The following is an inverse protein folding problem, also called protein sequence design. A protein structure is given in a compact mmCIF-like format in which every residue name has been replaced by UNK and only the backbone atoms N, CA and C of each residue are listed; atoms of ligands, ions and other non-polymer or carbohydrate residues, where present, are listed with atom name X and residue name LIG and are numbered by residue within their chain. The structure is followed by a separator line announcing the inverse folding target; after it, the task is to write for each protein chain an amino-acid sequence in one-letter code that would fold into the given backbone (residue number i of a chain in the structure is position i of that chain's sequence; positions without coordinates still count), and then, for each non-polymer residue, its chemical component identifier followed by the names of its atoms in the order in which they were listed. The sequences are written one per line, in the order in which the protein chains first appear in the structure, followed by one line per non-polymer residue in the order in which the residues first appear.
data_IF_502364826444
#
_entry.id   IF_502364826444
#
_cell.length_a   1.000
_cell.length_b   1.000
_cell.length_c   1.000
_cell.angle_alpha   90.00
_cell.angle_beta   90.00
_cell.angle_gamma   90.00
#
_symmetry.space_group_name_H-M   'P 1'
#
loop_
_entity.id
_entity.type
_entity.pdbx_description
1 polymer ?
#
# COMPACT_ATOMS: atom_id res chain seq x y z
N UNK A 1 -21.60 -6.61 2.42
CA UNK A 1 -22.35 -7.95 1.60
C UNK A 1 -23.55 -7.70 1.97
N UNK A 2 -24.16 -7.62 0.79
CA UNK A 2 -25.89 -7.71 0.70
C UNK A 2 -25.90 -8.97 1.26
N UNK A 3 -27.29 -9.35 1.48
CA UNK A 3 -28.10 -10.47 2.08
C UNK A 3 -29.52 -10.09 1.96
N UNK A 4 -30.12 -11.54 1.63
CA UNK A 4 -31.11 -12.06 1.05
C UNK A 4 -31.64 -13.27 2.42
N UNK A 5 -32.49 -13.34 3.28
CA UNK A 5 -33.53 -14.13 4.11
C UNK A 5 -32.50 -13.88 5.11
N UNK A 6 -32.47 -15.13 5.73
CA UNK A 6 -31.62 -15.11 7.12
C UNK A 6 -30.38 -14.05 7.22
N UNK A 7 -30.13 -13.91 8.27
CA UNK A 7 -28.72 -13.00 8.08
C UNK A 7 -27.93 -13.80 8.78
N UNK A 8 -27.02 -13.99 8.40
CA UNK A 8 -25.68 -14.86 7.71
C UNK A 8 -23.93 -13.65 8.52
N UNK A 9 -23.58 -14.56 9.71
CA UNK A 9 -22.12 -13.71 9.78
C UNK A 9 -21.37 -14.48 9.80
N UNK A 10 -19.88 -13.78 9.63
CA UNK A 10 -18.53 -14.90 9.90
C UNK A 10 -18.28 -15.24 7.92
N UNK A 11 -17.12 -14.59 7.44
CA UNK A 11 -16.55 -14.96 6.48
C UNK A 11 -17.38 -16.05 5.18
N UNK A 12 -17.02 -16.99 6.06
CA UNK A 12 -17.22 -18.48 5.30
C UNK A 12 -18.84 -18.58 4.98
N UNK A 13 -19.47 -18.05 6.20
CA UNK A 13 -20.71 -18.52 5.83
C UNK A 13 -21.64 -17.07 4.70
N UNK A 14 -21.01 -16.03 4.85
CA UNK A 14 -21.59 -15.18 4.11
C UNK A 14 -20.96 -15.52 2.68
N UNK A 15 -20.18 -16.11 2.19
CA UNK A 15 -19.50 -16.47 0.97
C UNK A 15 -21.15 -16.94 -0.12
N UNK A 16 -20.77 -16.43 -1.04
CA UNK A 16 -21.60 -16.83 -2.65
C UNK A 16 -20.90 -17.17 -3.74
N UNK A 17 -21.27 -18.69 -4.06
CA UNK A 17 -20.74 -18.43 -5.62
C UNK A 17 -21.68 -17.35 -6.67
N UNK A 18 -20.18 -17.21 -7.82
CA UNK A 18 -20.57 -16.80 -8.58
C UNK A 18 -19.72 -16.92 -10.22
N UNK A 19 -20.37 -17.05 -10.94
CA UNK A 19 -19.81 -16.92 -11.94
C UNK A 19 -19.07 -16.01 -13.25
N UNK A 20 -18.17 -16.63 -13.83
CA UNK A 20 -16.83 -16.35 -14.00
C UNK A 20 -17.65 -15.56 -15.60
N UNK A 21 -18.62 -16.36 -15.94
CA UNK A 21 -19.37 -15.83 -17.21
C UNK A 21 -20.36 -14.18 -17.10
N UNK A 22 -20.59 -14.21 -16.03
CA UNK A 22 -21.95 -13.25 -16.02
C UNK A 22 -20.80 -12.28 -14.75
N UNK A 23 -19.67 -11.83 -14.97
CA UNK A 23 -19.02 -11.35 -14.03
C UNK A 23 -18.51 -10.26 -14.92
N UNK A 24 -18.35 -8.73 -14.90
CA UNK A 24 -17.47 -8.18 -15.10
C UNK A 24 -16.66 -7.43 -14.32
N UNK A 25 -14.97 -7.68 -14.73
CA UNK A 25 -13.85 -7.05 -14.36
C UNK A 25 -13.29 -5.75 -14.62
N UNK A 26 -13.40 -4.88 -14.69
CA UNK A 26 -12.42 -3.63 -15.02
C UNK A 26 -11.89 -2.81 -14.37
N UNK A 27 -11.11 -1.95 -14.30
CA UNK A 27 -10.13 -1.37 -13.58
C UNK A 27 -11.29 -0.39 -13.04
N UNK A 28 -12.36 0.26 -13.54
CA UNK A 28 -13.30 1.25 -13.04
C UNK A 28 -14.70 0.80 -12.98
N UNK A 29 -14.68 -0.45 -13.05
CA UNK A 29 -16.29 -0.92 -12.46
C UNK A 29 -15.87 -2.65 -12.17
N UNK A 30 -16.93 -3.16 -11.45
CA UNK A 30 -16.71 -4.42 -10.81
C UNK A 30 -18.26 -5.15 -10.86
N UNK A 31 -18.74 -5.69 -11.65
CA UNK A 31 -20.17 -6.74 -11.49
C UNK A 31 -20.24 -7.89 -11.55
N UNK A 32 -21.26 -8.75 -10.80
CA UNK A 32 -21.58 -10.24 -10.15
C UNK A 32 -22.94 -9.84 -9.59
N UNK A 33 -23.39 -11.51 -10.35
CA UNK A 33 -24.51 -11.97 -9.48
C UNK A 33 -24.25 -12.54 -8.58
N UNK A 34 -24.57 -12.84 -7.10
CA UNK A 34 -24.21 -13.17 -6.01
C UNK A 34 -25.46 -14.39 -6.24
N UNK A 35 -25.07 -16.09 -6.60
CA UNK A 35 -25.85 -16.97 -6.58
C UNK A 35 -26.82 -17.11 -5.30
N UNK A 36 -26.15 -16.97 -4.30
CA UNK A 36 -26.88 -17.59 -2.66
C UNK A 36 -27.89 -16.47 -2.35
N UNK A 37 -27.91 -15.36 -3.24
CA UNK A 37 -28.64 -13.85 -2.18
C UNK A 37 -29.82 -13.65 -3.52
N UNK A 38 -29.31 -14.34 -4.86
CA UNK A 38 -30.39 -14.13 -6.02
C UNK A 38 -29.71 -12.58 -6.32
N UNK A 39 -29.02 -11.80 -5.58
CA UNK A 39 -28.46 -10.37 -5.99
C UNK A 39 -27.65 -9.80 -7.21
N UNK A 40 -28.03 -9.02 -7.80
CA UNK A 40 -26.64 -8.25 -9.00
C UNK A 40 -25.99 -7.23 -7.97
N UNK A 41 -24.47 -7.47 -8.15
CA UNK A 41 -23.89 -6.57 -7.63
C UNK A 41 -23.25 -5.73 -8.64
N UNK A 42 -23.31 -4.50 -8.48
CA UNK A 42 -22.22 -3.92 -9.22
C UNK A 42 -21.32 -2.72 -8.01
N UNK A 43 -20.21 -2.84 -8.43
CA UNK A 43 -18.72 -1.65 -7.58
C UNK A 43 -18.20 -0.36 -8.32
N UNK A 44 -18.59 0.77 -8.15
CA UNK A 44 -17.52 1.45 -8.92
C UNK A 44 -16.96 2.31 -7.82
N UNK A 45 -15.59 2.89 -7.61
CA UNK A 45 -14.78 3.58 -7.18
C UNK A 45 -14.17 4.60 -7.09
N UNK A 46 -13.89 5.71 -6.11
CA UNK A 46 -13.11 6.68 -6.38
C UNK A 46 -11.74 6.72 -5.80
N UNK A 47 -11.05 8.10 -5.31
CA UNK A 47 -10.05 7.50 -4.48
C UNK A 47 -10.16 7.50 -3.32
N UNK A 48 -11.20 7.86 -2.38
CA UNK A 48 -11.49 7.51 -1.35
C UNK A 48 -13.06 7.29 -1.00
N UNK A 49 -13.45 6.75 -1.47
CA UNK A 49 -15.27 6.69 -1.88
C UNK A 49 -15.35 5.46 -2.65
N UNK A 50 -16.72 4.86 -2.38
CA UNK A 50 -17.32 3.43 -3.48
C UNK A 50 -18.94 3.60 -3.61
N UNK A 51 -19.03 3.92 -4.60
CA UNK A 51 -20.47 3.63 -4.59
C UNK A 51 -20.87 1.86 -5.11
N UNK A 52 -22.00 1.16 -4.22
CA UNK A 52 -22.16 -0.48 -4.32
C UNK A 52 -23.74 0.20 -4.74
N UNK A 53 -23.98 -0.52 -5.93
CA UNK A 53 -25.39 -1.04 -6.61
C UNK A 53 -26.04 -2.34 -6.26
N UNK A 54 -26.95 -2.28 -5.47
CA UNK A 54 -27.77 -3.60 -5.09
C UNK A 54 -28.85 -3.34 -5.77
N UNK A 55 -28.86 -4.85 -6.34
CA UNK A 55 -30.72 -5.09 -7.40
C UNK A 55 -31.46 -6.62 -6.51
N UNK A 56 -32.03 -6.30 -6.05
CA UNK A 56 -32.37 -7.57 -4.69
C UNK A 56 -33.70 -7.85 -5.36
N UNK A 57 -33.73 -9.09 -5.47
CA UNK A 57 -35.05 -10.12 -5.52
C UNK A 57 -36.45 -9.42 -4.31
N UNK A 58 -37.45 -9.15 -5.15
CA UNK A 58 -38.61 -8.39 -4.57
C UNK A 58 -39.72 -8.69 -3.39
N UNK A 59 -39.17 -10.21 -2.97
CA UNK A 59 -40.17 -10.64 -2.16
C UNK A 59 -39.02 -11.23 -0.82
N UNK A 60 -38.22 -10.63 -0.44
CA UNK A 60 -37.50 -11.33 0.95
C UNK A 60 -37.28 -10.17 1.77
N UNK A 61 -36.78 -10.30 2.80
CA UNK A 61 -36.18 -9.66 3.90
C UNK A 61 -34.75 -9.48 3.14
N UNK A 62 -34.30 -8.58 3.09
CA UNK A 62 -33.09 -7.78 2.50
C UNK A 62 -32.11 -7.00 3.20
N UNK A 63 -31.28 -6.94 3.36
CA UNK A 63 -29.77 -6.03 4.16
C UNK A 63 -28.54 -6.40 3.03
N UNK A 64 -27.75 -5.01 4.23
CA UNK A 64 -26.39 -5.01 3.61
C UNK A 64 -25.73 -5.14 5.45
N UNK A 65 -24.75 -5.61 4.84
CA UNK A 65 -23.85 -5.75 6.25
C UNK A 65 -22.37 -5.22 6.02
N UNK A 66 -22.10 -4.83 6.77
CA UNK A 66 -20.88 -4.33 7.20
C UNK A 66 -20.53 -5.16 8.31
N UNK A 67 -18.93 -5.79 7.81
CA UNK A 67 -18.05 -6.15 8.99
C UNK A 67 -16.82 -6.25 8.91
N UNK A 68 -15.94 -5.95 10.03
CA UNK A 68 -15.02 -5.81 9.67
C UNK A 68 -13.76 -7.15 10.05
N UNK A 69 -12.87 -7.53 9.43
CA UNK A 69 -12.56 -8.74 9.41
C UNK A 69 -11.48 -8.98 10.87
N UNK A 70 -11.19 -7.86 11.18
CA UNK A 70 -10.44 -7.99 12.92
C UNK A 70 -10.49 -6.89 12.84
N UNK A 71 -9.74 -6.53 14.65
CA UNK A 71 -9.78 -5.39 15.04
C UNK A 71 -11.16 -5.34 15.76
N UNK A 72 -11.18 -4.17 17.07
CA UNK A 72 -12.05 -3.54 17.72
C UNK A 72 -12.60 -2.35 16.39
N UNK A 73 -13.79 -2.38 16.85
CA UNK A 73 -14.63 -1.50 15.80
C UNK A 73 -16.25 -0.88 16.33
N UNK A 74 -16.74 -0.25 16.23
CA UNK A 74 -17.77 0.72 16.40
C UNK A 74 -18.44 1.14 15.22
N UNK A 75 -19.71 1.49 15.50
CA UNK A 75 -20.77 1.83 14.18
C UNK A 75 -22.06 2.01 15.03
N UNK A 76 -22.83 3.77 14.63
CA UNK A 76 -23.82 3.91 14.89
C UNK A 76 -24.84 4.33 13.09
N UNK A 77 -26.09 4.18 13.29
CA UNK A 77 -27.12 4.55 12.29
C UNK A 77 -28.12 5.43 13.03
N UNK A 78 -28.04 6.36 11.88
CA UNK A 78 -29.01 7.38 12.19
C UNK A 78 -29.85 7.93 10.50
N UNK A 79 -30.89 7.20 10.80
CA UNK A 79 -31.99 7.29 9.69
C UNK A 79 -31.18 6.78 8.50
N UNK A 80 -31.04 6.97 6.95
CA UNK A 80 -30.14 6.18 6.27
C UNK A 80 -28.90 6.55 5.91
N UNK A 81 -27.80 7.01 7.23
CA UNK A 81 -26.46 7.56 7.56
C UNK A 81 -26.26 6.36 8.10
N UNK A 82 -24.80 5.84 8.08
CA UNK A 82 -24.06 5.62 9.30
C UNK A 82 -22.44 5.98 9.50
N UNK A 83 -22.47 5.98 10.40
CA UNK A 83 -20.92 6.27 10.66
C UNK A 83 -20.41 5.26 11.36
N UNK A 84 -18.79 4.99 11.76
CA UNK A 84 -17.81 4.18 12.30
C UNK A 84 -16.47 4.20 12.23
N UNK A 85 -15.96 3.55 12.91
CA UNK A 85 -14.50 2.78 12.28
C UNK A 85 -14.13 1.72 13.06
N UNK A 86 -13.19 1.34 12.37
CA UNK A 86 -12.10 0.08 12.61
C UNK A 86 -10.75 0.02 12.89
N UNK A 87 -10.50 -0.69 13.67
CA UNK A 87 -9.22 -0.49 14.76
C UNK A 87 -8.38 -1.96 13.80
N UNK A 88 -8.66 -2.52 12.46
CA UNK A 88 -8.59 -3.55 12.07
C UNK A 88 -7.11 -2.87 11.12
N UNK A 89 -5.99 -3.64 11.72
CA UNK A 89 -4.45 -3.26 11.04
C UNK A 89 -3.74 -4.43 11.09
N UNK A 90 -2.95 -4.99 10.61
CA UNK A 90 -1.86 -6.26 10.29
C UNK A 90 -0.45 -5.66 10.76
N UNK A 91 -0.72 -4.59 11.92
CA UNK A 91 0.57 -4.02 12.25
C UNK A 91 1.07 -3.05 11.47
N UNK A 92 2.51 -2.03 12.51
CA UNK A 92 3.06 -1.37 11.88
C UNK A 92 2.28 0.37 12.18
N UNK A 93 1.77 0.32 12.99
CA UNK A 93 0.87 1.74 13.36
C UNK A 93 1.16 2.07 14.91
N UNK A 94 1.20 3.53 14.88
CA UNK A 94 0.87 3.67 15.86
C UNK A 94 -0.74 3.24 17.22
N UNK A 95 -0.50 3.41 18.30
CA UNK A 95 -1.71 2.89 19.12
C UNK A 95 -2.62 3.91 18.52
N UNK A 96 -4.57 3.96 18.42
CA UNK A 96 -5.20 4.69 18.14
C UNK A 96 -5.23 5.09 17.00
N UNK A 97 -4.80 3.92 15.93
CA UNK A 97 -4.81 4.18 14.57
C UNK A 97 -6.46 3.50 14.63
N UNK A 98 -7.27 4.01 13.24
CA UNK A 98 -8.30 3.59 13.03
C UNK A 98 -8.32 3.83 11.61
N UNK A 99 -9.77 3.33 10.52
CA UNK A 99 -10.29 3.71 9.24
C UNK A 99 -11.68 4.21 9.74
N UNK A 100 -11.71 5.23 9.23
CA UNK A 100 -13.31 5.87 9.73
C UNK A 100 -13.97 5.58 8.92
N UNK A 101 -15.32 5.65 9.05
CA UNK A 101 -16.24 5.31 7.93
C UNK A 101 -17.12 6.29 8.00
N UNK A 102 -18.16 6.80 7.09
CA UNK A 102 -19.27 7.48 6.53
C UNK A 102 -19.85 7.00 5.37
N UNK A 103 -21.17 6.41 5.29
CA UNK A 103 -22.07 6.00 4.34
C UNK A 103 -23.17 6.50 4.32
N UNK A 104 -24.18 6.47 3.17
CA UNK A 104 -25.52 6.84 3.52
C UNK A 104 -25.96 5.41 2.30
N UNK A 105 -27.55 5.34 2.49
CA UNK A 105 -28.39 4.00 1.83
C UNK A 105 -29.05 4.86 0.92
N UNK A 106 -29.61 4.66 -0.11
CA UNK A 106 -30.67 5.77 -0.92
C UNK A 106 -32.35 5.00 -0.67
N UNK A 107 -32.14 4.59 0.42
CA UNK A 107 -32.99 3.32 0.44
C UNK A 107 -34.01 3.60 1.70
N UNK A 108 -35.16 3.64 2.15
CA UNK A 108 -35.75 3.57 3.67
C UNK A 108 -34.84 2.04 4.16
N UNK A 109 -34.38 2.91 5.77
CA UNK A 109 -33.64 1.47 6.99
C UNK A 109 -35.18 1.39 7.49
N UNK A 110 -35.35 -0.07 7.31
CA UNK A 110 -36.85 -0.19 8.49
C UNK A 110 -35.75 -0.55 9.94
N UNK A 111 -34.68 -1.31 10.04
CA UNK A 111 -34.44 -1.73 11.31
C UNK A 111 -32.69 -1.73 10.99
N UNK A 112 -32.24 -1.46 12.42
CA UNK A 112 -30.72 -2.05 12.31
C UNK A 112 -30.07 -2.65 13.36
N UNK A 113 -29.10 -3.22 13.00
CA UNK A 113 -28.78 -4.23 14.60
C UNK A 113 -27.00 -4.33 14.46
N UNK A 114 -26.68 -4.40 15.45
CA UNK A 114 -25.21 -4.75 15.71
C UNK A 114 -24.82 -6.22 16.10
N UNK A 115 -23.72 -6.31 15.71
CA UNK A 115 -23.69 -8.26 15.82
C UNK A 115 -21.60 -7.93 16.16
N UNK A 116 -21.36 -9.22 16.56
CA UNK A 116 -19.95 -9.15 16.67
C UNK A 116 -19.99 -10.89 16.71
N UNK A 117 -19.39 -12.08 15.83
CA UNK A 117 -19.82 -12.93 15.46
C UNK A 117 -21.08 -13.66 14.87
N UNK A 118 -21.50 -14.53 15.71
CA UNK A 118 -23.03 -14.94 15.17
C UNK A 118 -23.79 -14.56 16.52
N UNK A 119 -23.19 -13.91 17.31
CA UNK A 119 -24.18 -12.74 18.81
C UNK A 119 -24.76 -11.62 18.16
N UNK A 120 -25.84 -11.15 18.44
CA UNK A 120 -25.93 -9.88 18.35
C UNK A 120 -25.51 -8.59 19.82
N UNK A 121 -24.87 -7.20 19.24
CA UNK A 121 -24.32 -6.99 20.04
C UNK A 121 -24.75 -5.61 20.98
N UNK A 122 -24.99 -4.91 21.27
CA UNK A 122 -26.06 -3.70 22.23
C UNK A 122 -25.12 -2.98 22.87
N UNK A 123 -23.74 -3.26 22.90
CA UNK A 123 -22.72 -1.65 23.61
C UNK A 123 -22.81 -0.67 22.50
N UNK A 124 -22.36 0.36 23.38
CA UNK A 124 -22.71 1.20 22.36
C UNK A 124 -20.95 2.31 22.64
N UNK A 125 -20.14 1.38 22.76
CA UNK A 125 -18.69 1.76 22.46
C UNK A 125 -18.37 0.59 21.75
N UNK A 126 -16.76 0.94 21.29
CA UNK A 126 -15.72 -0.09 20.84
C UNK A 126 -15.86 -1.44 20.95
N UNK A 127 -15.98 -2.23 20.06
CA UNK A 127 -15.39 -3.71 20.95
C UNK A 127 -14.94 -4.86 19.74
N UNK A 128 -15.09 -5.89 20.09
CA UNK A 128 -14.12 -6.63 18.77
C UNK A 128 -14.81 -7.01 17.95
N UNK A 129 -14.99 -6.77 16.35
CA UNK A 129 -15.29 -7.09 15.38
C UNK A 129 -17.08 -6.95 15.35
N UNK A 130 -17.21 -5.66 15.81
CA UNK A 130 -18.14 -5.32 16.05
C UNK A 130 -18.80 -4.63 14.08
N UNK A 131 -19.86 -5.80 13.88
CA UNK A 131 -20.32 -5.32 12.35
C UNK A 131 -21.85 -4.76 12.78
N UNK A 132 -22.20 -4.43 11.65
CA UNK A 132 -23.94 -3.43 11.59
C UNK A 132 -24.66 -3.69 10.18
N UNK A 133 -25.87 -4.47 10.56
CA UNK A 133 -26.38 -4.81 9.55
C UNK A 133 -27.74 -3.99 9.28
N UNK A 134 -27.62 -3.61 8.32
CA UNK A 134 -29.08 -2.47 7.52
C UNK A 134 -30.24 -3.21 7.24
N UNK A 135 -31.30 -3.58 7.65
CA UNK A 135 -32.60 -3.91 7.13
C UNK A 135 -33.21 -2.57 6.33
N UNK A 136 -33.57 -2.93 4.93
CA UNK A 136 -34.26 -2.51 3.93
C UNK A 136 -35.33 -2.76 4.08
N UNK A 137 -36.25 -1.59 3.67
CA UNK A 137 -37.54 -1.48 3.82
C UNK A 137 -38.45 -2.00 2.62
N UNK A 138 -38.07 -1.44 1.50
CA UNK A 138 -38.41 -2.24 -0.18
C UNK A 138 -37.56 -2.34 -0.80
N UNK A 139 -37.48 -3.47 -1.91
CA UNK A 139 -37.05 -4.02 -3.42
C UNK A 139 -36.56 -3.16 -4.05
N UNK A 140 -35.81 -3.72 -4.71
CA UNK A 140 -35.57 -3.62 -5.92
C UNK A 140 -33.93 -2.94 -6.26
N UNK A 141 -33.35 -1.48 -6.54
CA UNK A 141 -32.42 -1.32 -6.91
C UNK A 141 -31.85 -0.08 -5.44
N UNK A 142 -30.87 -0.50 -5.05
CA UNK A 142 -30.09 0.18 -3.87
C UNK A 142 -29.20 0.29 -3.89
N UNK A 143 -28.24 1.93 -3.79
CA UNK A 143 -27.20 2.44 -3.77
C UNK A 143 -26.46 2.70 -2.57
N UNK A 144 -25.18 1.89 -2.24
CA UNK A 144 -25.32 2.15 -0.78
C UNK A 144 -23.65 3.05 -1.16
N UNK A 145 -23.48 4.34 -0.51
CA UNK A 145 -22.26 4.76 -0.68
C UNK A 145 -21.27 5.21 0.52
N UNK A 146 -20.19 4.73 0.58
CA UNK A 146 -18.95 4.43 1.44
C UNK A 146 -18.11 5.56 1.25
N UNK A 147 -17.74 6.43 2.29
CA UNK A 147 -16.52 6.64 2.17
C UNK A 147 -15.90 6.56 3.78
N UNK A 148 -14.31 6.38 3.63
CA UNK A 148 -13.05 6.25 4.28
C UNK A 148 -12.46 7.48 4.41
N UNK A 149 -11.94 7.51 5.82
CA UNK A 149 -10.87 8.13 5.95
C UNK A 149 -9.86 7.94 7.12
N UNK A 150 -8.19 8.33 7.17
CA UNK A 150 -7.80 8.11 8.46
C UNK A 150 -7.40 9.14 9.27
N UNK A 151 -8.02 9.65 8.87
CA UNK A 151 -7.76 11.16 9.92
C UNK A 151 -9.36 11.72 10.64
N UNK A 152 -10.09 11.13 10.53
CA UNK A 152 -11.53 11.13 10.90
C UNK A 152 -12.58 10.88 10.32
N UNK A 153 -13.75 10.92 11.19
CA UNK A 153 -15.31 10.58 10.84
C UNK A 153 -15.59 11.77 10.12
N UNK A 154 -15.46 12.67 10.42
CA UNK A 154 -16.14 13.97 9.61
C UNK A 154 -14.95 14.23 8.77
N UNK A 155 -13.55 14.13 8.54
CA UNK A 155 -13.04 13.86 7.36
C UNK A 155 -13.48 12.90 6.00
N UNK A 156 -13.82 12.17 6.74
CA UNK A 156 -14.51 10.49 5.85
C UNK A 156 -15.70 11.22 5.34
N UNK A 157 -16.66 12.31 5.98
CA UNK A 157 -17.82 12.76 5.71
C UNK A 157 -17.51 14.01 4.42
N UNK A 158 -16.27 14.63 4.33
CA UNK A 158 -16.21 15.38 3.86
C UNK A 158 -15.66 14.62 2.31
N UNK A 159 -14.97 13.59 2.56
CA UNK A 159 -14.47 12.99 1.42
C UNK A 159 -15.30 12.37 0.50
N UNK A 160 -16.86 11.88 1.33
CA UNK A 160 -18.30 11.56 0.75
C UNK A 160 -18.18 12.63 0.24
N UNK A 161 -18.51 13.80 0.98
CA UNK A 161 -19.38 15.18 0.31
C UNK A 161 -19.14 15.72 -0.99
N UNK A 162 -17.04 15.62 -1.02
CA UNK A 162 -16.42 16.00 -2.06
C UNK A 162 -16.68 15.08 -3.74
N UNK A 163 -16.28 13.23 -3.38
CA UNK A 163 -16.32 12.73 -4.22
C UNK A 163 -17.62 12.41 -4.63
N UNK A 164 -18.70 11.36 -3.93
CA UNK A 164 -19.84 10.59 -4.34
C UNK A 164 -21.23 11.51 -3.93
N UNK A 165 -21.32 12.44 -3.51
CA UNK A 165 -23.05 12.86 -2.76
C UNK A 165 -23.16 13.59 -3.78
N UNK A 166 -24.77 13.31 -4.32
CA UNK A 166 -26.09 13.21 -5.33
C UNK A 166 -25.18 12.55 -6.65
N UNK A 167 -24.51 11.84 -6.86
CA UNK A 167 -23.71 11.60 -7.92
C UNK A 167 -24.53 10.22 -8.10
N UNK A 168 -24.81 9.66 -9.28
CA UNK A 168 -25.35 8.49 -9.79
C UNK A 168 -24.21 7.45 -10.05
N UNK A 169 -24.88 5.99 -9.68
CA UNK A 169 -23.46 5.01 -10.57
C UNK A 169 -22.97 5.39 -11.43
N UNK A 170 -23.49 5.57 -12.50
CA UNK A 170 -22.71 5.99 -13.78
C UNK A 170 -22.19 7.15 -13.97
N UNK A 171 -22.38 7.70 -13.38
CA UNK A 171 -21.79 9.42 -13.66
C UNK A 171 -20.71 8.82 -12.78
N UNK A 172 -19.92 8.51 -11.91
CA UNK A 172 -19.17 7.77 -10.67
C UNK A 172 -18.08 6.89 -11.91
N UNK A 173 -19.05 6.18 -12.81
CA UNK A 173 -18.65 4.85 -12.87
C UNK A 173 -17.66 5.72 -14.31
N UNK A 174 -18.55 6.13 -15.22
CA UNK A 174 -18.00 6.90 -16.22
C UNK A 174 -16.45 7.64 -15.81
N UNK A 175 -16.58 8.25 -14.75
CA UNK A 175 -15.35 9.16 -14.25
C UNK A 175 -14.10 8.62 -14.27
N UNK A 176 -14.34 7.49 -13.11
CA UNK A 176 -13.49 6.76 -13.25
C UNK A 176 -12.90 5.70 -13.92
N UNK A 177 -13.83 5.56 -15.51
CA UNK A 177 -13.34 5.16 -16.38
C UNK A 177 -12.20 6.13 -17.42
N UNK A 178 -12.66 7.36 -17.34
CA UNK A 178 -11.88 8.17 -18.06
C UNK A 178 -10.67 8.56 -17.80
N UNK A 179 -10.51 8.63 -16.02
CA UNK A 179 -9.14 8.57 -15.23
C UNK A 179 -8.65 7.42 -15.81
N UNK A 180 -8.93 6.32 -15.38
CA UNK A 180 -8.18 5.04 -15.93
C UNK A 180 -8.32 4.98 -17.73
N UNK A 181 -8.71 5.43 -18.53
CA UNK A 181 -8.27 5.62 -20.02
C UNK A 181 -7.38 6.41 -20.00
N UNK A 182 -7.59 7.75 -19.53
CA UNK A 182 -6.50 8.69 -19.41
C UNK A 182 -4.62 7.53 -19.19
N UNK A 183 -4.60 7.17 -18.00
CA UNK A 183 -3.93 6.10 -17.56
C UNK A 183 -3.08 5.49 -18.05
N UNK A 184 -4.02 4.33 -18.92
CA UNK A 184 -3.38 3.35 -19.44
C UNK A 184 -3.01 3.86 -20.79
N UNK A 185 -4.11 4.89 -21.04
CA UNK A 185 -3.79 5.42 -22.90
C UNK A 185 -2.27 6.28 -22.89
N UNK A 186 -1.65 6.87 -22.29
CA UNK A 186 -0.22 7.06 -22.19
C UNK A 186 0.71 6.02 -22.96
N UNK A 187 0.74 4.70 -22.61
CA UNK A 187 1.54 3.85 -23.59
C UNK A 187 0.43 3.22 -24.67
N UNK A 188 0.69 3.74 -25.90
CA UNK A 188 -0.10 2.74 -27.00
C UNK A 188 0.50 2.09 -27.73
N UNK A 189 0.31 0.49 -27.96
CA UNK A 189 0.61 -0.40 -28.57
C UNK A 189 0.54 -0.81 -29.83
N UNK A 190 0.78 -0.69 -30.94
CA UNK A 190 0.56 -1.41 -32.48
C UNK A 190 1.12 -2.41 -33.03
N UNK A 191 0.64 -3.31 -33.49
CA UNK A 191 0.76 -4.25 -34.07
C UNK A 191 0.87 -5.50 -33.14
N UNK A 192 -0.03 -5.36 -32.04
CA UNK A 192 -0.28 -6.60 -31.12
C UNK A 192 -1.19 -7.51 -31.35
N UNK A 193 -1.46 -8.82 -31.00
CA UNK A 193 -2.43 -9.85 -31.40
C UNK A 193 -3.23 -9.11 -29.86
N UNK A 194 -4.38 -9.78 -29.80
CA UNK A 194 -5.40 -9.21 -28.86
C UNK A 194 -5.09 -9.49 -27.58
N UNK A 195 -4.39 -11.05 -27.44
CA UNK A 195 -4.07 -11.57 -25.98
C UNK A 195 -2.95 -10.77 -25.48
N UNK A 196 -2.01 -10.26 -26.36
CA UNK A 196 -0.78 -9.17 -26.51
C UNK A 196 -1.08 -8.25 -25.27
N UNK A 197 -2.15 -7.21 -26.48
CA UNK A 197 -2.60 -5.99 -25.77
C UNK A 197 -3.28 -6.46 -24.35
N UNK A 198 -4.24 -7.58 -24.33
CA UNK A 198 -4.94 -7.81 -22.95
C UNK A 198 -3.76 -7.88 -21.71
N UNK A 199 -2.58 -8.92 -22.00
CA UNK A 199 -1.78 -8.96 -21.29
C UNK A 199 -1.07 -7.51 -20.71
N UNK A 200 -0.64 -6.93 -22.03
CA UNK A 200 -0.06 -5.55 -21.48
C UNK A 200 -0.62 -4.09 -20.44
N UNK A 201 -1.76 -4.31 -21.17
CA UNK A 201 -2.74 -3.35 -20.04
C UNK A 201 -2.98 -3.79 -19.10
N UNK A 202 -3.17 -5.15 -19.12
CA UNK A 202 -3.15 -5.65 -17.65
C UNK A 202 -2.12 -5.28 -16.73
N UNK A 203 -0.78 -5.24 -17.69
CA UNK A 203 0.57 -5.83 -16.47
C UNK A 203 0.17 -4.07 -16.48
N UNK A 204 0.20 -3.09 -17.25
CA UNK A 204 0.61 -1.60 -16.84
C UNK A 204 -0.65 -0.75 -16.04
N UNK A 205 -2.29 -1.74 -15.87
CA UNK A 205 -2.92 -1.69 -14.82
C UNK A 205 -2.22 -1.91 -13.66
N UNK A 206 -1.62 -3.17 -13.29
CA UNK A 206 -1.36 -3.52 -12.22
C UNK A 206 -0.48 -2.44 -11.54
N UNK A 207 1.03 -2.22 -12.61
CA UNK A 207 1.71 -1.13 -12.01
C UNK A 207 1.37 0.39 -11.34
N UNK A 208 0.04 0.52 -11.82
CA UNK A 208 -0.52 1.93 -11.26
C UNK A 208 -1.75 1.39 -9.83
N UNK A 209 -1.28 0.25 -9.10
CA UNK A 209 -1.75 -0.03 -8.36
C UNK A 209 -1.45 0.27 -6.80
N UNK A 210 -0.41 0.39 -6.31
CA UNK A 210 0.69 0.38 -5.50
C UNK A 210 1.74 1.50 -5.90
N UNK A 211 2.34 2.41 -5.25
CA UNK A 211 1.61 2.40 -3.67
C UNK A 211 0.04 3.35 -3.57
N UNK A 212 -0.84 3.16 -2.77
CA UNK A 212 -1.88 3.85 -2.63
C UNK A 212 -1.81 5.69 -1.72
N UNK A 213 -2.71 6.35 -2.30
CA UNK A 213 -2.49 7.41 -1.85
C UNK A 213 -3.24 7.59 -0.40
N UNK A 214 -2.14 8.28 0.74
CA UNK A 214 -2.75 8.09 1.57
C UNK A 214 -3.31 9.54 2.42
N UNK A 215 -2.90 10.20 1.76
CA UNK A 215 -3.39 12.08 2.12
C UNK A 215 -4.83 12.21 1.47
N UNK A 216 -5.23 12.80 2.33
CA UNK A 216 -6.70 13.40 2.06
C UNK A 216 -6.71 15.29 2.04
N UNK A 217 -8.16 15.75 1.41
CA UNK A 217 -8.17 17.30 1.21
C UNK A 217 -8.60 17.64 2.46
N UNK A 218 -8.17 18.93 3.28
CA UNK A 218 -8.74 19.28 3.70
C UNK A 218 -9.89 20.20 3.63
N UNK A 219 -10.29 21.79 4.40
CA UNK A 219 -11.41 21.83 4.12
C UNK A 219 -11.44 22.72 2.56
N UNK A 220 -9.90 23.61 3.04
CA UNK A 220 -9.06 24.09 1.73
C UNK A 220 -8.83 23.44 0.73
N UNK A 221 -8.47 22.30 0.44
CA UNK A 221 -8.57 21.03 -0.66
C UNK A 221 -6.64 21.25 -0.04
N UNK A 222 -6.44 21.50 0.99
CA UNK A 222 -4.90 21.02 0.91
C UNK A 222 -4.25 19.83 1.07
N UNK A 223 -3.36 18.99 1.22
CA UNK A 223 -3.37 17.45 1.61
C UNK A 223 -2.91 17.70 2.78
N UNK A 224 -3.31 16.90 3.27
CA UNK A 224 -3.10 16.27 5.16
C UNK A 224 -2.96 14.63 4.94
N UNK A 225 -2.81 14.03 6.32
CA UNK A 225 -2.66 12.70 6.10
C UNK A 225 -2.70 12.24 7.77
N UNK A 226 -3.05 11.42 8.37
CA UNK A 226 -2.86 10.62 9.55
C UNK A 226 -1.65 9.92 9.50
N UNK A 227 -0.39 9.93 10.10
CA UNK A 227 1.51 9.74 10.05
C UNK A 227 0.83 7.87 10.33
N UNK A 228 1.06 7.06 9.91
CA UNK A 228 1.54 6.13 10.66
C UNK A 228 2.62 5.84 11.21
N UNK A 229 3.86 6.54 11.22
CA UNK A 229 4.86 6.83 12.18
C UNK A 229 4.87 7.17 13.13
N UNK A 230 4.38 8.49 13.80
CA UNK A 230 4.13 8.89 14.85
C UNK A 230 3.16 9.33 15.57
N UNK A 231 1.72 8.84 14.53
CA UNK A 231 -0.20 8.68 15.18
C UNK A 231 -0.17 10.46 15.19
N UNK A 232 -0.18 11.00 14.22
CA UNK A 232 -0.07 12.35 14.57
C UNK A 232 -0.45 12.85 13.18
N UNK A 233 -1.38 14.03 12.62
CA UNK A 233 -1.86 14.54 11.74
C UNK A 233 -1.04 15.58 11.29
N UNK A 234 -0.59 15.08 9.86
CA UNK A 234 0.95 16.28 8.93
C UNK A 234 -0.03 17.00 8.07
N UNK A 235 0.17 18.08 7.60
CA UNK A 235 -0.01 18.77 6.17
C UNK A 235 1.29 18.35 5.10
N UNK A 236 0.64 17.96 3.98
CA UNK A 236 1.37 17.42 3.01
C UNK A 236 0.74 16.19 2.66
N UNK A 237 1.70 15.50 1.10
CA UNK A 237 1.36 14.40 0.61
C UNK A 237 2.18 13.14 1.84
N UNK A 238 1.29 11.60 1.05
CA UNK A 238 2.05 10.99 2.15
C UNK A 238 1.20 9.73 0.92
N UNK A 239 2.11 8.54 1.16
CA UNK A 239 2.13 7.17 0.21
C UNK A 239 1.82 6.31 1.62
N UNK A 240 1.18 4.98 0.71
CA UNK A 240 1.68 3.39 1.44
C UNK A 240 1.16 2.72 0.72
N UNK A 241 1.16 1.29 1.74
CA UNK A 241 1.35 -0.21 0.80
C UNK A 241 2.30 -0.23 -0.64
N UNK A 242 3.74 -0.40 0.24
CA UNK A 242 4.86 -0.58 -0.98
C UNK A 242 5.64 -1.37 -0.11
N UNK A 243 6.16 -2.56 -0.91
CA UNK A 243 7.55 -2.93 -1.02
C UNK A 243 8.63 -2.19 -2.12
N UNK A 244 9.73 -1.62 -1.43
CA UNK A 244 10.69 -1.11 -1.94
C UNK A 244 11.82 -1.94 -2.53
N UNK A 245 11.78 -3.75 -2.43
CA UNK A 245 12.59 -4.35 -2.80
C UNK A 245 12.00 -5.00 -3.88
N UNK A 246 11.16 -5.08 -4.38
CA UNK A 246 9.93 -5.41 -5.53
C UNK A 246 10.10 -4.47 -6.52
N UNK A 247 9.64 -3.12 -6.16
CA UNK A 247 9.10 -1.99 -7.09
C UNK A 247 9.98 -1.19 -7.36
N UNK A 248 11.55 -0.69 -6.78
CA UNK A 248 13.00 -0.01 -7.05
C UNK A 248 13.22 -0.50 -8.62
N UNK A 249 12.99 -1.91 -9.06
CA UNK A 249 13.59 -3.00 -10.28
C UNK A 249 13.20 -2.04 -11.62
N UNK A 250 11.95 -2.12 -11.68
CA UNK A 250 11.47 -1.60 -12.53
C UNK A 250 9.84 -0.44 -12.44
N UNK A 251 9.27 -0.65 -11.66
CA UNK A 251 8.07 0.02 -11.81
C UNK A 251 8.24 1.71 -11.64
N UNK A 252 9.02 2.26 -10.86
CA UNK A 252 9.64 4.22 -10.75
C UNK A 252 10.08 3.97 -11.55
N UNK A 253 10.83 3.55 -12.31
CA UNK A 253 11.99 3.69 -13.79
C UNK A 253 10.59 3.73 -14.52
N UNK A 254 9.38 2.65 -14.62
CA UNK A 254 8.44 3.18 -15.86
C UNK A 254 7.46 4.21 -14.86
N UNK A 255 7.63 4.38 -14.16
CA UNK A 255 6.79 6.13 -13.63
C UNK A 255 7.44 7.15 -14.19
N UNK A 256 8.86 7.46 -13.81
CA UNK A 256 9.95 8.38 -14.19
C UNK A 256 9.55 8.98 -16.24
N UNK A 257 8.64 7.69 -16.78
CA UNK A 257 8.97 7.99 -18.23
C UNK A 257 7.78 8.58 -18.31
N UNK A 258 6.12 7.56 -17.52
CA UNK A 258 4.98 8.35 -18.01
C UNK A 258 4.38 8.96 -17.15
N UNK A 259 4.94 9.17 -15.88
CA UNK A 259 4.26 10.26 -14.76
C UNK A 259 4.90 10.59 -14.15
N UNK A 260 5.93 11.47 -14.53
CA UNK A 260 7.15 11.89 -13.21
C UNK A 260 6.55 12.90 -12.15
N UNK A 261 6.01 13.79 -12.65
CA UNK A 261 5.01 14.27 -11.41
C UNK A 261 4.43 13.78 -10.55
N UNK A 262 3.80 12.45 -10.76
CA UNK A 262 3.61 11.79 -9.63
C UNK A 262 4.54 11.00 -9.15
N UNK A 263 5.58 10.58 -10.07
CA UNK A 263 6.85 10.05 -8.61
C UNK A 263 7.35 11.02 -8.04
N UNK A 264 7.83 12.60 -8.69
CA UNK A 264 8.06 13.50 -7.46
C UNK A 264 7.46 13.46 -6.35
N UNK A 265 5.90 13.59 -6.45
CA UNK A 265 4.90 13.21 -5.36
C UNK A 265 5.01 12.79 -4.27
N UNK A 266 5.22 10.92 -4.78
CA UNK A 266 5.50 10.01 -4.30
C UNK A 266 6.52 10.07 -3.39
N UNK A 267 7.49 10.48 -4.24
CA UNK A 267 9.13 10.62 -3.50
C UNK A 267 8.71 12.01 -2.31
N UNK A 268 8.41 12.58 -2.35
CA UNK A 268 7.50 14.03 -1.48
C UNK A 268 7.15 13.14 -0.17
N UNK A 269 5.97 12.29 -0.64
CA UNK A 269 5.52 11.21 0.61
C UNK A 269 6.18 10.78 1.46
N UNK A 270 6.76 9.95 0.68
CA UNK A 270 8.55 9.18 2.12
C UNK A 270 9.21 10.04 2.01
N UNK A 271 9.22 11.07 1.65
CA UNK A 271 10.62 11.78 2.12
C UNK A 271 9.84 12.78 3.39
N UNK A 272 8.44 12.83 3.97
CA UNK A 272 7.00 13.48 4.74
C UNK A 272 7.38 11.70 5.93
N UNK A 273 7.32 10.91 5.26
CA UNK A 273 7.45 10.03 6.12
C UNK A 273 8.79 9.49 7.13
N UNK A 274 9.62 10.19 6.07
CA UNK A 274 11.16 9.82 7.09
C UNK A 274 11.23 11.05 8.05
N UNK A 275 10.46 12.20 7.29
CA UNK A 275 10.75 13.47 8.62
C UNK A 275 9.81 13.05 10.06
N UNK A 276 8.64 12.74 9.89
CA UNK A 276 8.45 12.01 11.19
C UNK A 276 8.15 10.92 11.23
N UNK A 277 8.67 10.05 11.33
CA UNK A 277 9.21 8.56 11.78
C UNK A 277 11.15 8.75 12.30
N UNK A 278 11.90 9.63 11.08
CA UNK A 278 12.92 9.43 11.66
C UNK A 278 14.09 9.08 10.24
N UNK A 279 13.45 7.97 9.82
CA UNK A 279 14.10 6.87 8.82
C UNK A 279 12.68 6.73 7.40
N UNK A 280 13.65 6.49 6.35
CA UNK A 280 13.19 5.87 5.01
C UNK A 280 12.56 4.46 5.11
N UNK A 281 11.15 4.14 4.97
CA UNK A 281 10.63 3.09 5.35
C UNK A 281 11.47 2.01 4.42
N UNK A 282 11.62 0.42 4.55
CA UNK A 282 12.08 -0.03 3.90
C UNK A 282 10.63 -1.07 3.42
N UNK A 283 9.87 -0.66 3.61
CA UNK A 283 8.43 -1.63 3.82
C UNK A 283 7.44 -0.80 4.19
N UNK A 284 6.37 -0.08 3.57
CA UNK A 284 5.15 0.40 4.32
C UNK A 284 4.12 0.26 4.05
N UNK A 285 3.67 -0.28 5.35
CA UNK A 285 2.29 -1.38 5.19
C UNK A 285 1.67 -1.08 6.68
N UNK A 286 0.72 0.14 6.56
CA UNK A 286 1.23 1.72 6.32
C UNK A 286 2.17 2.27 6.70
N UNK A 287 3.25 1.86 8.06
CA UNK A 287 3.86 2.74 8.58
C UNK A 287 4.97 1.67 8.18
N UNK A 288 6.16 1.60 9.24
CA UNK A 288 7.16 0.97 9.34
C UNK A 288 6.85 -1.09 9.47
N UNK A 289 7.86 -1.59 8.35
CA UNK A 289 7.47 -3.01 8.47
C UNK A 289 8.72 -3.43 8.31
N UNK A 290 9.14 -4.69 9.14
CA UNK A 290 10.43 -5.79 8.79
C UNK A 290 10.13 -6.76 8.01
N UNK A 291 9.68 -6.22 6.55
CA UNK A 291 10.02 -7.00 5.17
C UNK A 291 11.23 -7.10 4.53
N UNK A 292 11.59 -7.95 4.01
CA UNK A 292 12.54 -8.16 2.86
C UNK A 292 13.88 -6.77 3.45
N UNK A 293 15.18 -7.73 2.87
CA UNK A 293 16.58 -6.56 3.56
C UNK A 293 16.56 -5.43 2.08
N UNK A 294 17.52 -4.58 2.77
CA UNK A 294 17.84 -3.55 1.92
C UNK A 294 16.97 -2.24 2.15
N UNK A 295 17.53 -1.14 1.69
CA UNK A 295 17.18 0.43 1.63
C UNK A 295 16.77 0.83 0.03
N UNK A 296 16.02 0.34 -0.54
CA UNK A 296 15.69 0.25 -1.82
C UNK A 296 15.23 1.40 -2.82
N UNK A 297 14.35 2.01 -1.27
CA UNK A 297 13.86 3.51 -1.87
C UNK A 297 15.23 4.60 -1.80
N UNK A 298 16.40 4.47 -1.38
CA UNK A 298 17.56 5.35 -1.95
C UNK A 298 17.62 5.18 -3.33
N UNK A 299 17.51 4.09 -3.41
CA UNK A 299 17.77 3.72 -4.91
C UNK A 299 16.55 4.66 -6.22
N UNK A 300 15.16 4.24 -5.65
CA UNK A 300 13.97 5.24 -6.52
C UNK A 300 14.08 6.59 -6.25
N UNK A 301 14.76 7.54 -4.84
CA UNK A 301 14.71 8.63 -5.01
C UNK A 301 16.41 8.64 -6.04
N UNK A 302 17.11 8.23 -6.28
CA UNK A 302 18.32 8.15 -7.12
C UNK A 302 18.37 8.07 -7.97
N UNK A 303 17.09 6.97 -8.64
CA UNK A 303 17.36 7.28 -10.45
C UNK A 303 15.81 8.18 -10.51
N UNK A 304 15.18 8.80 -10.14
CA UNK A 304 14.53 9.64 -9.98
C UNK A 304 15.29 11.18 -10.20
N UNK A 305 16.23 11.21 -9.13
CA UNK A 305 17.00 12.49 -9.30
C UNK A 305 18.03 12.67 -10.54
N UNK A 306 18.37 11.26 -11.03
CA UNK A 306 19.22 11.52 -12.45
C UNK A 306 18.70 12.01 -13.21
N UNK A 307 17.28 11.49 -13.78
CA UNK A 307 16.45 11.07 -14.54
C UNK A 307 15.44 13.25 -14.82
N UNK A 308 16.22 13.45 -13.67
CA UNK A 308 15.27 15.26 -13.77
C UNK A 308 13.83 15.05 -13.11
N UNK A 309 13.41 14.12 -12.48
CA UNK A 309 12.29 14.21 -11.96
C UNK A 309 12.88 15.06 -10.04
N UNK A 310 13.01 15.90 -9.63
CA UNK A 310 13.20 16.82 -9.00
C UNK A 310 12.43 17.49 -8.10
N UNK A 311 10.92 17.35 -8.46
CA UNK A 311 10.15 18.14 -7.29
C UNK A 311 9.71 17.57 -6.19
N UNK A 312 10.38 17.65 -5.50
CA UNK A 312 10.13 17.18 -3.91
C UNK A 312 11.68 17.54 -3.28
N UNK A 313 11.46 17.48 -1.84
CA UNK A 313 12.44 18.26 -1.15
C UNK A 313 13.29 17.22 -1.08
N UNK A 314 14.89 17.61 -1.98
CA UNK A 314 15.99 16.92 -2.08
C UNK A 314 16.85 16.54 -1.12
N UNK A 315 17.30 17.60 -0.22
CA UNK A 315 18.18 18.24 0.65
C UNK A 315 17.25 17.29 1.78
N UNK A 316 16.18 17.07 2.21
CA UNK A 316 14.94 15.86 3.23
C UNK A 316 15.32 14.75 2.53
N UNK A 317 14.99 14.38 1.49
CA UNK A 317 15.36 13.10 1.24
C UNK A 317 16.61 12.46 1.06
N UNK A 318 17.88 13.16 0.83
CA UNK A 318 19.20 13.00 0.85
C UNK A 318 19.71 12.46 1.86
N UNK A 319 19.55 13.56 2.98
CA UNK A 319 19.30 13.48 4.61
C UNK A 319 18.94 11.70 5.00
N UNK A 320 17.65 11.32 4.97
CA UNK A 320 17.22 10.58 4.87
C UNK A 320 18.06 8.94 4.53
N UNK A 321 18.51 9.14 3.18
CA UNK A 321 19.29 8.35 2.95
C UNK A 321 20.65 8.16 3.48
N UNK A 322 20.97 8.94 3.58
CA UNK A 322 22.38 9.34 4.82
C UNK A 322 22.32 8.77 6.27
N UNK A 323 21.16 9.06 6.40
CA UNK A 323 20.90 8.11 7.38
C UNK A 323 21.04 6.40 7.69
N UNK A 324 20.14 6.16 6.93
CA UNK A 324 20.11 4.78 6.11
C UNK A 324 21.10 4.06 5.92
N UNK A 325 22.37 5.31 5.57
CA UNK A 325 24.03 4.59 4.88
C UNK A 325 24.76 4.45 6.16
N UNK A 326 24.12 5.47 7.42
CA UNK A 326 25.42 5.47 8.52
C UNK A 326 25.17 4.87 9.85
N UNK A 327 23.88 5.36 10.20
CA UNK A 327 23.07 5.02 11.27
C UNK A 327 22.56 3.62 11.70
N UNK A 328 22.85 3.31 12.74
CA UNK A 328 21.99 2.19 12.81
C UNK A 328 20.54 1.75 13.07
N UNK A 329 20.09 1.01 12.52
CA UNK A 329 18.43 0.81 12.52
C UNK A 329 18.07 0.61 13.86
N UNK A 330 16.76 -0.31 13.67
CA UNK A 330 16.21 -0.78 14.82
C UNK A 330 16.19 -2.78 14.83
N UNK A 331 16.67 -3.37 15.81
CA UNK A 331 17.04 -4.73 15.49
C UNK A 331 15.86 -5.63 14.71
N UNK A 332 14.71 -5.06 14.95
CA UNK A 332 13.93 -5.71 14.01
C UNK A 332 13.89 -5.77 12.84
N UNK A 333 14.35 -5.00 12.40
CA UNK A 333 15.31 -4.47 10.78
C UNK A 333 13.64 -3.96 9.76
N UNK A 334 13.31 -3.41 10.36
CA UNK A 334 12.02 -2.56 9.77
C UNK A 334 12.52 -1.05 9.08
N UNK A 335 13.49 -0.47 9.53
CA UNK A 335 14.24 0.46 9.05
C UNK A 335 16.05 0.51 8.78
N UNK A 336 16.38 1.45 8.26
CA UNK A 336 17.68 1.36 8.53
C UNK A 336 18.67 -0.08 7.63
N UNK A 337 19.89 -0.04 7.65
CA UNK A 337 20.66 -1.33 7.04
C UNK A 337 21.25 -1.96 7.99
N UNK A 338 20.76 -3.64 8.24
CA UNK A 338 21.06 -4.39 9.51
C UNK A 338 22.60 -4.64 8.81
N UNK A 339 23.49 -4.91 10.20
CA UNK A 339 25.21 -5.02 10.37
C UNK A 339 25.74 -3.27 9.50
N UNK A 340 25.27 -2.60 9.55
CA UNK A 340 26.02 -1.52 8.95
C UNK A 340 27.17 -1.08 9.33
N UNK A 341 27.31 -1.29 10.71
CA UNK A 341 28.80 -0.90 11.70
C UNK A 341 30.02 -2.24 10.90
N UNK A 342 29.46 -3.49 10.87
CA UNK A 342 30.06 -4.34 9.99
C UNK A 342 30.33 -3.98 8.93
N UNK A 343 29.42 -3.59 8.55
CA UNK A 343 29.58 -3.14 6.94
C UNK A 343 30.93 -2.27 6.40
N UNK A 344 31.08 -1.17 7.95
CA UNK A 344 31.44 -0.05 7.32
C UNK A 344 33.31 0.20 7.65
N UNK A 345 33.11 -1.36 8.95
CA UNK A 345 34.72 -2.12 9.51
C UNK A 345 35.23 -3.30 8.57
N UNK A 346 34.29 -3.84 8.03
CA UNK A 346 34.88 -4.67 7.12
C UNK A 346 34.89 -4.75 5.16
N UNK A 347 34.01 -4.04 5.38
CA UNK A 347 33.42 -3.86 4.07
C UNK A 347 32.40 -5.06 3.27
N UNK A 348 32.34 -5.53 4.18
CA UNK A 348 31.03 -6.55 4.10
C UNK A 348 30.24 -6.72 5.33
N UNK A 349 28.84 -7.47 4.99
CA UNK A 349 28.17 -8.03 6.45
C UNK A 349 28.38 -9.31 6.56
N UNK A 350 28.59 -9.92 7.89
CA UNK A 350 29.82 -10.90 8.41
C UNK A 350 28.42 -12.31 8.37
N UNK A 351 28.59 -13.29 7.80
CA UNK A 351 27.57 -14.57 7.51
C UNK A 351 27.55 -15.34 9.35
N UNK A 352 28.61 -14.95 10.09
CA UNK A 352 28.49 -15.83 11.24
C UNK A 352 27.39 -15.03 12.67
N UNK A 353 27.56 -13.78 11.89
CA UNK A 353 26.80 -12.64 12.84
C UNK A 353 24.90 -12.16 12.33
N UNK A 354 25.27 -12.68 11.21
CA UNK A 354 23.81 -12.02 10.39
C UNK A 354 23.81 -12.91 9.42
N UNK A 355 21.87 -12.77 9.26
CA UNK A 355 21.19 -13.53 7.96
C UNK A 355 21.71 -12.94 7.07
N UNK A 356 21.60 -13.38 5.73
CA UNK A 356 21.80 -13.32 4.09
C UNK A 356 22.92 -11.83 3.81
N UNK A 357 23.75 -12.65 4.41
CA UNK A 357 25.04 -11.34 4.41
C UNK A 357 25.57 -11.07 3.10
N UNK A 358 25.47 -11.96 2.06
CA UNK A 358 26.34 -12.13 0.74
C UNK A 358 25.35 -10.61 0.31
N UNK A 359 23.99 -11.31 0.17
CA UNK A 359 22.53 -10.11 -0.21
C UNK A 359 22.84 -8.75 0.22
N UNK A 360 22.72 -8.45 1.69
CA UNK A 360 22.77 -7.33 2.69
C UNK A 360 24.13 -6.36 1.93
N UNK A 361 25.36 -7.22 1.99
CA UNK A 361 26.66 -6.73 1.13
C UNK A 361 25.95 -5.96 0.00
N UNK A 362 25.94 -6.45 -0.61
CA UNK A 362 25.23 -6.32 -2.45
C UNK A 362 24.48 -5.23 -2.38
N UNK A 363 23.71 -5.29 -1.36
CA UNK A 363 22.19 -4.03 -1.71
C UNK A 363 22.62 -3.01 -0.65
N UNK A 364 23.88 -2.95 0.35
CA UNK A 364 24.54 -1.78 0.54
C UNK A 364 25.07 -1.38 -0.19
N UNK A 365 26.14 -1.82 -0.73
CA UNK A 365 26.84 -1.58 -2.00
C UNK A 365 25.82 -0.71 -2.66
N UNK A 366 25.50 -1.38 -3.52
CA UNK A 366 24.01 -0.65 -4.64
C UNK A 366 23.54 0.70 -3.90
N UNK A 367 23.12 0.39 -3.33
CA UNK A 367 22.34 1.59 -2.20
C UNK A 367 22.98 2.61 -2.21
N UNK A 368 24.38 2.44 -1.48
CA UNK A 368 25.48 3.61 -1.69
C UNK A 368 25.98 4.48 -2.95
N UNK A 369 25.94 3.15 -4.04
CA UNK A 369 26.04 3.88 -5.35
C UNK A 369 24.92 4.81 -5.49
N UNK A 370 23.77 4.65 -5.14
CA UNK A 370 22.67 5.56 -5.42
C UNK A 370 23.02 6.83 -4.25
N UNK A 371 22.96 6.89 -3.15
CA UNK A 371 23.36 7.35 -2.02
C UNK A 371 24.75 8.81 -3.11
N UNK A 372 25.61 8.19 -3.33
CA UNK A 372 26.56 8.84 -3.78
C UNK A 372 26.58 9.52 -5.26
N UNK A 373 25.67 9.13 -6.10
CA UNK A 373 24.59 9.82 -6.77
C UNK A 373 24.00 11.31 -6.86
N UNK A 374 23.16 10.93 -5.76
CA UNK A 374 22.69 12.27 -5.25
C UNK A 374 23.28 13.37 -4.77
N UNK A 375 24.51 12.65 -3.93
CA UNK A 375 25.19 13.44 -2.98
C UNK A 375 26.45 14.25 -4.11
N UNK A 376 26.96 13.53 -5.04
CA UNK A 376 27.12 14.55 -6.27
C UNK A 376 26.64 15.32 -7.22
N UNK A 377 25.15 14.99 -7.21
CA UNK A 377 24.23 16.00 -7.94
C UNK A 377 23.87 16.86 -7.09
N UNK A 378 23.93 17.16 -5.79
CA UNK A 378 24.19 18.54 -4.57
C UNK A 378 25.16 18.97 -4.16
N UNK A 379 26.04 18.56 -5.12
CA UNK A 379 27.14 19.17 -4.70
C UNK A 379 28.21 18.35 -3.30
N UNK A 380 27.69 17.78 -1.96
CA UNK A 380 28.49 17.16 -1.68
C UNK A 380 29.40 15.98 -1.75
N UNK A 381 30.69 16.63 -2.62
CA UNK A 381 31.59 15.79 -3.11
C UNK A 381 32.19 14.99 -2.30
N UNK A 382 32.31 15.13 -0.45
CA UNK A 382 33.08 14.23 -0.13
C UNK A 382 32.25 12.73 0.23
N UNK A 383 31.11 13.43 0.53
CA UNK A 383 30.07 12.06 0.65
C UNK A 383 30.39 11.35 -0.96
N UNK A 384 29.87 11.80 -1.63
CA UNK A 384 29.98 10.98 -3.19
C UNK A 384 31.46 10.43 -3.04
N UNK A 385 32.16 10.78 -3.05
CA UNK A 385 33.87 10.51 -2.59
C UNK A 385 34.03 9.06 -2.12
N UNK A 386 33.31 9.07 -0.72
CA UNK A 386 33.46 8.10 0.34
C UNK A 386 32.24 6.46 0.12
N UNK A 387 31.12 6.84 -0.51
CA UNK A 387 29.90 6.64 -1.23
C UNK A 387 30.37 5.56 -2.63
N UNK A 388 30.93 6.04 -3.13
CA UNK A 388 31.56 5.57 -4.32
C UNK A 388 32.67 4.80 -4.28
N UNK A 389 33.20 4.80 -2.91
CA UNK A 389 34.56 4.04 -2.75
C UNK A 389 33.79 2.58 -2.33
N UNK A 390 32.63 3.08 -1.31
CA UNK A 390 31.97 1.82 -0.58
C UNK A 390 30.90 1.15 -1.16
N UNK A 391 30.50 1.46 -2.41
CA UNK A 391 29.90 1.19 -3.54
C UNK A 391 30.69 -0.13 -4.23
N UNK A 392 32.01 0.04 -3.98
CA UNK A 392 32.98 -1.17 -4.88
C UNK A 392 33.10 -2.32 -3.40
N UNK A 393 32.08 -2.57 -2.18
CA UNK A 393 32.39 -3.49 -1.24
C UNK A 393 31.53 -4.66 -1.76
N UNK A 394 30.52 -4.68 -2.78
CA UNK A 394 30.30 -5.85 -3.68
C UNK A 394 31.05 -6.83 -3.83
N UNK A 395 32.67 -6.49 -4.25
CA UNK A 395 33.82 -6.88 -4.63
C UNK A 395 34.20 -7.99 -3.18
N UNK A 396 34.40 -8.03 -2.13
CA UNK A 396 34.30 -8.60 -0.48
C UNK A 396 33.37 -9.66 -1.27
N UNK A 397 32.21 -10.14 -1.38
CA UNK A 397 31.53 -11.23 -1.47
C UNK A 397 31.97 -12.09 -2.73
N UNK A 398 32.74 -11.67 -3.41
CA UNK A 398 32.92 -12.78 -5.30
C UNK A 398 33.80 -13.62 -4.38
N UNK A 399 34.05 -14.87 -4.75
CA UNK A 399 34.92 -15.81 -4.53
C UNK A 399 35.53 -16.32 -5.91
N UNK A 400 36.57 -16.01 -6.11
CA UNK A 400 37.25 -15.89 -7.52
C UNK A 400 37.43 -17.61 -7.93
N UNK A 401 37.59 -18.61 -6.73
CA UNK A 401 37.78 -19.64 -6.72
C UNK A 401 36.57 -20.70 -7.15
N UNK A 402 35.27 -19.97 -6.84
CA UNK A 402 33.85 -21.12 -6.81
C UNK A 402 33.75 -20.15 -8.11
N UNK A 403 33.97 -18.59 -8.18
CA UNK A 403 33.30 -17.51 -9.34
C UNK A 403 31.73 -17.05 -8.77
N UNK A 404 31.56 -17.37 -7.40
CA UNK A 404 29.85 -17.29 -6.81
C UNK A 404 30.26 -16.14 -6.12
N UNK A 405 28.96 -15.26 -5.87
CA UNK A 405 29.82 -14.30 -4.57
C UNK A 405 28.80 -15.34 -3.30
N UNK A 406 29.61 -15.31 -2.35
CA UNK A 406 29.37 -15.68 -0.77
C UNK A 406 29.77 -15.39 0.29
N UNK A 407 28.65 -15.44 1.43
CA UNK A 407 28.86 -15.23 2.85
C UNK A 407 30.53 -15.21 3.30
N UNK A 408 30.96 -14.25 3.85
CA UNK A 408 31.87 -14.34 4.30
C UNK A 408 31.78 -13.89 6.08
N UNK A 409 32.58 -14.98 7.06
CA UNK A 409 32.73 -14.56 8.24
C UNK A 409 33.47 -13.37 8.80
N UNK A 410 33.31 -13.05 9.54
CA UNK A 410 33.87 -12.31 10.55
C UNK A 410 35.69 -12.39 10.16
N UNK A 411 36.37 -13.26 10.35
CA UNK A 411 37.61 -13.59 10.01
C UNK A 411 38.21 -13.68 8.59
N UNK A 412 37.22 -13.46 7.97
CA UNK A 412 37.40 -13.39 6.74
C UNK A 412 37.27 -14.45 5.61
N UNK A 413 37.16 -15.93 6.18
CA UNK A 413 36.73 -17.04 5.57
C UNK A 413 35.36 -17.00 5.15
N UNK A 414 35.55 -17.47 3.74
CA UNK A 414 34.06 -17.90 3.35
C UNK A 414 33.05 -19.09 3.87
N UNK A 415 31.91 -18.60 3.97
CA UNK A 415 31.05 -19.51 4.48
C UNK A 415 30.90 -21.26 3.88
N UNK A 416 31.66 -22.13 4.73
CA UNK A 416 31.52 -23.65 4.24
C UNK A 416 30.62 -24.69 5.06
N UNK A 417 30.24 -25.78 4.47
CA UNK A 417 30.33 -25.89 2.67
C UNK A 417 29.54 -25.07 2.11
N UNK A 418 30.06 -25.19 0.81
CA UNK A 418 29.20 -24.28 -0.14
C UNK A 418 28.70 -25.29 -0.69
N UNK A 419 27.50 -25.19 -1.23
CA UNK A 419 26.71 -25.77 -1.96
C UNK A 419 26.43 -24.31 -3.17
N UNK A 420 25.75 -24.18 -5.02
CA UNK A 420 25.53 -23.60 -5.14
C UNK A 420 23.86 -23.61 -5.74
N UNK A 421 22.94 -24.94 -5.07
CA UNK A 421 22.10 -25.22 -5.67
C UNK A 421 21.49 -25.08 -4.17
N UNK A 422 22.06 -24.84 -2.93
CA UNK A 422 21.03 -25.00 -1.75
C UNK A 422 21.23 -23.71 -1.55
N UNK A 423 19.92 -23.08 -0.44
CA UNK A 423 19.19 -21.97 0.21
C UNK A 423 20.50 -22.35 1.22
N UNK A 424 20.71 -21.38 2.02
CA UNK A 424 21.57 -21.01 3.18
C UNK A 424 21.24 -19.38 3.60
N UNK A 425 22.30 -18.99 5.08
CA UNK A 425 21.83 -18.36 5.47
C UNK A 425 22.44 -16.90 4.71
N UNK A 426 23.38 -17.28 3.98
CA UNK A 426 23.83 -16.08 2.91
C UNK A 426 23.48 -15.18 1.93
N UNK A 427 22.24 -15.70 1.52
CA UNK A 427 20.99 -15.09 0.88
C UNK A 427 19.79 -15.11 1.01
N UNK A 428 19.03 -14.01 0.38
CA UNK A 428 17.52 -13.95 0.99
C UNK A 428 17.18 -14.67 -0.34
N UNK A 429 17.09 -15.05 -1.39
CA UNK A 429 16.80 -16.06 -2.39
C UNK A 429 17.71 -16.88 -3.31
N UNK A 430 17.65 -17.82 -4.02
CA UNK A 430 17.84 -18.01 -4.83
C UNK A 430 18.29 -17.20 -5.99
N UNK A 431 19.48 -16.75 -6.34
CA UNK A 431 19.94 -16.60 -7.55
C UNK A 431 20.17 -17.86 -8.84
#
# INVERSE_FOLDING_TARGET
MPQVGDMLTGNERQASVFRRADTVIKPYVFETFLGRYQTQLAVTATERCACFRFRFPQESARRILLQPLVGASWFQVSGNRLEGFTRGNSGGVPPGFACYIYAEVDADISGSSLFSGEQSFHGESESEQVGVALELAQGGEVSFRVATSFVSIDQARRNFDAEVKGRSFEALRDQSQAIWDERLGRIQIEGATQIQRETFYSCLYRTQLFPRIWHEPDEGGQPIHYSPYDGEVHKGVLYADNGFWDTHRTVYSLLSLIDPERLSEMIEGWTNAAKEGGWFPKWSSPGYRACMIGTHLDAVVADAYVKGCRDFDVEAAYAAMLRDATEVGNAEGSFGRTGIEAFEQLGYVPADEFDHAASRTMDHAYTDYCVAQVASGIGRQEDARRFYGRALNYRNTFDPKTKFARGRNRDGSFVEPFNEFRINSSYEFHI
#
